data_IF_876730810688
#
_entry.id   IF_876730810688
#
_cell.length_a   1.000
_cell.length_b   1.000
_cell.length_c   1.000
_cell.angle_alpha   90.00
_cell.angle_beta   90.00
_cell.angle_gamma   90.00
#
_symmetry.space_group_name_H-M   'P 1'
#
loop_
_entity.id
_entity.type
_entity.pdbx_description
1 polymer ?
#
# COMPACT_ATOMS: atom_id res chain seq x y z
N UNK A 1 -7.29 4.26 10.62
CA UNK A 1 -6.17 3.01 10.59
C UNK A 1 -4.72 3.76 9.84
N UNK A 2 -4.25 3.34 10.60
CA UNK A 2 -2.48 3.85 10.45
C UNK A 2 -1.94 2.74 9.67
N UNK A 3 -1.02 3.00 8.10
CA UNK A 3 -0.06 1.88 7.65
C UNK A 3 1.27 2.70 7.17
N UNK A 4 2.09 2.35 7.47
CA UNK A 4 3.27 2.45 6.91
C UNK A 4 3.93 1.97 5.39
N UNK A 5 4.32 2.75 4.70
CA UNK A 5 5.02 2.67 3.73
C UNK A 5 6.29 2.69 3.71
N UNK A 6 6.66 1.41 3.64
CA UNK A 6 8.43 1.27 2.99
C UNK A 6 8.86 1.56 1.61
N UNK A 7 9.40 1.81 0.81
CA UNK A 7 10.17 2.47 -0.48
C UNK A 7 11.99 2.24 -0.49
N UNK A 8 11.84 1.55 -1.34
CA UNK A 8 13.40 0.69 -1.60
C UNK A 8 13.66 1.11 -3.50
N UNK A 9 14.77 1.60 -3.52
CA UNK A 9 15.45 1.90 -4.98
C UNK A 9 16.04 0.69 -5.08
N UNK A 10 15.62 -0.25 -6.00
CA UNK A 10 16.33 -1.78 -6.88
C UNK A 10 17.36 -1.19 -7.21
N UNK A 11 18.64 -2.15 -7.40
CA UNK A 11 19.51 -2.08 -8.71
C UNK A 11 19.54 -1.92 -10.19
N UNK A 12 18.27 -2.77 -10.63
CA UNK A 12 17.82 -2.08 -11.52
C UNK A 12 16.87 -0.76 -12.20
N UNK A 13 17.25 0.03 -11.14
CA UNK A 13 16.81 1.65 -11.32
C UNK A 13 15.06 1.41 -10.83
N UNK A 14 14.48 0.74 -10.79
CA UNK A 14 13.09 0.53 -10.40
C UNK A 14 12.67 1.10 -8.82
N UNK A 15 11.90 1.75 -8.63
CA UNK A 15 11.28 1.77 -7.14
C UNK A 15 9.93 0.88 -6.92
N UNK A 16 10.34 0.03 -5.67
CA UNK A 16 9.44 -0.66 -4.65
C UNK A 16 8.62 0.09 -3.82
N UNK A 17 7.48 -0.53 -3.38
CA UNK A 17 6.99 0.30 -2.04
C UNK A 17 6.11 -1.01 -1.66
N UNK A 18 6.20 -1.11 -0.30
CA UNK A 18 5.32 -1.71 0.16
C UNK A 18 4.11 -0.91 1.30
N UNK A 19 3.36 -1.96 1.72
CA UNK A 19 2.41 -1.34 2.81
C UNK A 19 2.65 -2.38 3.86
N UNK A 20 3.27 -2.01 5.13
CA UNK A 20 3.70 -3.06 6.02
C UNK A 20 2.66 -4.09 6.84
N UNK A 21 1.44 -3.66 7.24
CA UNK A 21 0.58 -4.03 7.55
C UNK A 21 -0.45 -4.81 6.81
N UNK A 22 -0.32 -4.59 5.15
CA UNK A 22 -0.96 -5.31 4.66
C UNK A 22 0.03 -6.43 3.77
N UNK A 23 -0.20 -7.38 3.50
CA UNK A 23 0.32 -8.13 3.26
C UNK A 23 0.24 -8.47 1.83
N UNK A 24 0.96 -8.12 0.47
CA UNK A 24 0.79 -8.62 -0.67
C UNK A 24 0.35 -6.87 -1.09
N UNK A 25 0.37 -5.88 -0.16
CA UNK A 25 0.44 -4.59 -0.81
C UNK A 25 1.32 -4.26 -0.99
N UNK A 26 2.02 -4.42 -2.43
CA UNK A 26 3.24 -4.30 -2.91
C UNK A 26 3.35 -4.23 -4.41
N UNK A 27 4.33 -3.33 -4.93
CA UNK A 27 4.25 -3.10 -6.49
C UNK A 27 5.80 -1.91 -6.30
N UNK A 28 5.77 -2.66 -8.00
CA UNK A 28 6.81 -1.24 -8.55
C UNK A 28 6.35 -0.47 -9.23
N UNK A 29 7.03 0.48 -9.53
CA UNK A 29 7.42 1.86 -10.36
C UNK A 29 8.62 2.31 -10.87
N UNK A 30 8.60 3.28 -12.08
CA UNK A 30 9.92 3.59 -12.26
C UNK A 30 10.39 4.95 -11.47
N UNK A 31 9.26 5.51 -10.85
CA UNK A 31 9.33 6.55 -9.49
C UNK A 31 9.28 6.20 -8.68
N UNK A 32 9.58 6.78 -7.49
CA UNK A 32 9.21 6.62 -5.84
C UNK A 32 7.91 6.79 -5.64
N UNK A 33 7.09 7.45 -6.87
CA UNK A 33 5.52 7.88 -6.52
C UNK A 33 4.91 7.21 -7.21
N UNK A 34 5.02 6.63 -8.66
CA UNK A 34 4.36 5.09 -9.23
C UNK A 34 4.23 4.05 -8.42
N UNK A 35 5.19 3.41 -7.45
CA UNK A 35 5.72 2.88 -6.54
C UNK A 35 4.16 2.92 -5.66
N UNK A 36 4.44 4.04 -4.91
CA UNK A 36 3.78 4.30 -3.16
C UNK A 36 1.87 4.21 -3.96
N UNK A 37 1.86 4.92 -4.98
CA UNK A 37 0.47 4.88 -5.71
C UNK A 37 -0.26 3.84 -5.64
N UNK A 38 0.91 2.55 -6.71
CA UNK A 38 0.20 1.35 -7.22
C UNK A 38 0.00 0.38 -5.96
N UNK A 39 1.21 0.89 -4.51
CA UNK A 39 0.89 -0.50 -3.60
C UNK A 39 -0.09 0.48 -2.82
N UNK A 40 -0.64 2.12 -2.66
CA UNK A 40 -1.76 2.67 -1.56
C UNK A 40 -2.89 1.84 -2.80
N UNK A 41 -3.00 1.78 -3.92
CA UNK A 41 -3.79 1.14 -4.71
C UNK A 41 -4.46 -0.41 -4.61
N UNK A 42 -3.67 -1.20 -4.22
CA UNK A 42 -3.83 -2.85 -4.14
C UNK A 42 -3.81 -2.65 -2.06
N UNK A 43 -3.34 -1.81 -1.29
CA UNK A 43 -3.94 -1.35 -0.35
C UNK A 43 -5.15 -1.46 0.05
N UNK A 44 -5.91 -0.48 -0.65
CA UNK A 44 -7.21 -0.51 -0.33
C UNK A 44 -8.19 -1.26 -0.78
N UNK A 45 -7.77 -1.96 -2.06
CA UNK A 45 -8.84 -3.46 -2.55
C UNK A 45 -9.03 -4.41 -1.19
N UNK A 46 -7.59 -4.67 -0.22
CA UNK A 46 -7.71 -5.49 0.64
C UNK A 46 -8.40 -4.75 1.61
N UNK A 47 -8.80 -3.19 1.87
CA UNK A 47 -9.21 -2.68 2.97
C UNK A 47 -11.08 -3.28 2.70
N UNK A 48 -11.20 -2.53 1.28
CA UNK A 48 -12.29 -2.96 0.86
C UNK A 48 -12.85 -4.25 1.10
N UNK A 49 -12.66 -5.01 0.94
CA UNK A 49 -12.94 -6.51 0.40
C UNK A 49 -12.76 -7.15 2.29
N UNK A 50 -12.06 -6.28 3.23
CA UNK A 50 -12.18 -6.77 4.49
C UNK A 50 -13.36 -5.82 5.31
N UNK A 51 -13.64 -4.85 4.85
CA UNK A 51 -14.73 -4.47 5.09
C UNK A 51 -16.41 -4.88 4.67
N UNK A 52 -16.66 -5.22 3.86
CA UNK A 52 -17.88 -6.37 3.04
C UNK A 52 -17.86 -7.20 3.68
N UNK A 53 -16.26 -8.10 3.97
CA UNK A 53 -16.55 -9.69 4.34
C UNK A 53 -16.57 -9.61 6.36
N UNK A 54 -16.26 -8.99 6.70
CA UNK A 54 -15.58 -9.08 8.40
C UNK A 54 -16.23 -7.89 9.03
N UNK A 55 -17.90 -7.10 8.30
CA UNK A 55 -18.73 -6.56 9.41
C UNK A 55 -18.16 -5.40 10.06
N UNK A 56 -16.50 -5.08 9.59
CA UNK A 56 -15.93 -4.11 10.59
C UNK A 56 -16.46 -2.99 9.60
N UNK A 57 -15.97 -1.89 10.42
CA UNK A 57 -16.26 -0.23 10.06
C UNK A 57 -15.15 0.36 10.30
N UNK A 58 -14.57 1.30 9.17
CA UNK A 58 -13.77 2.33 10.01
C UNK A 58 -13.88 3.85 9.63
N UNK A 59 -13.48 4.61 10.22
CA UNK A 59 -13.93 6.18 9.59
C UNK A 59 -12.75 6.52 9.08
N UNK A 60 -11.48 6.59 9.13
CA UNK A 60 -10.46 7.00 8.89
C UNK A 60 -9.29 5.91 8.11
N UNK A 61 -9.03 6.28 6.80
CA UNK A 61 -7.36 5.28 6.69
C UNK A 61 -6.23 6.52 6.29
N UNK A 62 -4.89 6.22 6.86
CA UNK A 62 -4.15 7.11 6.26
C UNK A 62 -2.64 6.40 6.08
N UNK A 63 -1.99 6.71 5.37
CA UNK A 63 -0.79 6.11 5.48
C UNK A 63 0.36 7.35 5.12
N UNK A 64 1.28 6.51 5.99
CA UNK A 64 2.53 7.50 6.67
C UNK A 64 3.91 6.69 5.33
N UNK A 65 4.81 7.40 4.91
CA UNK A 65 5.80 7.76 4.39
C UNK A 65 6.77 7.94 5.85
#
# INVERSE_FOLDING_TARGET
MKYTIETELETDGRYIAEIVEIPGAMSYGKTRFEAIAKAEALALRVIADRLENEHITTEHIEFAL
#
